data_IF_422747770614
#
_entry.id   IF_422747770614
#
_cell.length_a   1.000
_cell.length_b   1.000
_cell.length_c   1.000
_cell.angle_alpha   90.00
_cell.angle_beta   90.00
_cell.angle_gamma   90.00
#
_symmetry.space_group_name_H-M   'P 1'
#
loop_
_entity.id
_entity.type
_entity.pdbx_description
1 polymer ?
#
# COMPACT_ATOMS: atom_id res chain seq x y z
N UNK A 1 8.15 16.83 -0.20
CA UNK A 1 7.79 16.27 0.99
C UNK A 1 6.83 14.94 0.75
N UNK A 2 7.39 14.22 1.12
CA UNK A 2 7.11 12.77 0.81
C UNK A 2 6.25 12.39 1.84
N UNK A 3 4.78 12.57 1.58
CA UNK A 3 3.65 11.73 2.96
C UNK A 3 3.14 10.28 2.91
N UNK A 4 3.45 9.52 3.65
CA UNK A 4 3.34 8.50 3.27
C UNK A 4 2.18 8.12 4.33
N UNK A 5 1.21 7.10 3.77
CA UNK A 5 0.07 6.93 4.40
C UNK A 5 -0.26 4.99 4.54
N UNK A 6 -0.48 4.55 5.53
CA UNK A 6 -0.58 2.93 5.75
C UNK A 6 -1.94 2.70 6.31
N UNK A 7 -2.59 2.12 5.24
CA UNK A 7 -3.81 1.90 5.53
C UNK A 7 -3.90 -0.24 5.57
N UNK A 8 -4.65 -0.70 6.79
CA UNK A 8 -3.83 -1.92 6.93
C UNK A 8 -5.34 -2.53 7.63
N UNK A 9 -5.70 -3.56 7.29
CA UNK A 9 -6.35 -4.70 7.87
C UNK A 9 -6.03 -5.16 9.31
N UNK A 10 -4.77 -5.29 8.99
CA UNK A 10 -3.95 -6.03 10.43
C UNK A 10 -3.13 -5.07 11.19
N UNK A 11 -3.36 -4.50 12.22
CA UNK A 11 -2.50 -3.39 13.19
C UNK A 11 -1.15 -4.01 13.06
N UNK A 12 -1.08 -5.03 13.41
CA UNK A 12 0.77 -5.67 13.58
C UNK A 12 1.34 -5.35 12.47
N UNK A 13 0.53 -5.97 10.79
CA UNK A 13 1.09 -5.80 10.13
C UNK A 13 1.52 -4.27 9.55
N UNK A 14 0.60 -3.52 9.58
CA UNK A 14 0.79 -2.21 9.73
C UNK A 14 1.73 -1.13 10.58
N UNK A 15 1.85 -1.54 11.65
CA UNK A 15 2.92 -1.31 12.62
C UNK A 15 3.89 -1.87 12.26
N UNK A 16 4.41 -2.72 11.84
CA UNK A 16 5.74 -3.23 11.04
C UNK A 16 6.29 -2.79 9.40
N UNK A 17 5.29 -2.16 8.72
CA UNK A 17 5.69 -1.63 7.97
C UNK A 17 5.92 -0.45 8.03
N UNK A 18 5.37 0.58 9.00
CA UNK A 18 5.85 1.49 9.69
C UNK A 18 7.40 1.69 10.12
N UNK A 19 7.74 0.28 10.95
CA UNK A 19 8.91 0.67 11.58
C UNK A 19 9.97 0.27 10.62
N UNK A 20 9.59 -0.23 9.66
CA UNK A 20 9.95 -0.60 8.72
C UNK A 20 11.01 1.15 7.71
N UNK A 21 10.28 1.89 7.74
CA UNK A 21 10.03 2.78 6.89
C UNK A 21 10.84 3.79 7.72
N UNK A 22 10.42 3.74 8.88
CA UNK A 22 11.05 4.85 10.09
C UNK A 22 12.06 4.21 10.17
N UNK A 23 13.21 3.06 10.17
CA UNK A 23 14.75 2.96 10.09
C UNK A 23 15.01 3.32 8.84
N UNK A 24 14.47 3.64 7.77
CA UNK A 24 14.95 3.80 6.40
C UNK A 24 15.13 5.85 6.18
N UNK A 25 14.24 6.33 7.29
CA UNK A 25 14.58 7.60 7.63
C UNK A 25 13.52 8.68 7.34
N UNK A 26 12.39 7.67 6.71
CA UNK A 26 11.11 8.56 6.58
C UNK A 26 10.38 8.85 7.96
N UNK A 27 9.56 10.07 7.95
CA UNK A 27 9.33 10.24 9.25
C UNK A 27 7.79 10.99 9.24
N UNK A 28 7.21 11.15 8.03
CA UNK A 28 5.84 11.84 7.80
C UNK A 28 5.23 10.48 7.47
N UNK A 29 4.85 9.70 7.92
CA UNK A 29 4.04 8.05 8.06
C UNK A 29 2.62 8.39 9.10
N UNK A 30 1.33 8.20 8.36
CA UNK A 30 0.55 8.20 9.51
C UNK A 30 -0.23 6.57 8.86
N UNK A 31 -0.53 5.89 10.18
CA UNK A 31 -1.07 4.33 9.86
C UNK A 31 -2.88 4.69 10.60
N UNK A 32 -3.57 3.98 9.34
CA UNK A 32 -4.54 3.83 9.67
C UNK A 32 -5.48 2.55 9.82
N UNK A 33 -6.78 2.44 9.51
CA UNK A 33 -7.11 1.10 8.77
C UNK A 33 -7.91 1.31 7.70
N UNK A 34 -8.72 0.12 7.09
CA UNK A 34 -9.25 0.56 5.47
C UNK A 34 -10.31 0.99 5.78
N UNK A 35 -11.47 2.31 6.76
CA UNK A 35 -11.94 2.89 6.79
C UNK A 35 -11.63 4.49 6.40
N UNK A 36 -10.14 4.43 5.86
CA UNK A 36 -9.64 5.76 5.69
C UNK A 36 -9.33 5.67 4.01
N UNK A 37 -9.75 4.68 3.91
CA UNK A 37 -9.84 4.57 2.31
C UNK A 37 -10.27 5.89 0.94
N UNK A 38 -11.53 6.45 2.04
CA UNK A 38 -12.36 7.38 0.70
C UNK A 38 -11.36 8.93 0.96
N UNK A 39 -10.46 8.94 1.86
CA UNK A 39 -9.97 10.34 2.67
C UNK A 39 -8.08 10.40 1.41
N UNK A 40 -8.08 8.87 0.84
CA UNK A 40 -6.52 9.66 0.09
C UNK A 40 -5.99 10.39 -0.50
N UNK A 41 -5.07 11.03 0.43
CA UNK A 41 -4.72 12.34 -1.02
C UNK A 41 -3.87 12.25 -2.05
N UNK A 42 -4.00 12.84 -3.16
CA UNK A 42 -3.25 12.58 -4.30
C UNK A 42 -1.69 12.98 -4.09
N UNK A 43 -1.45 13.64 -3.27
CA UNK A 43 0.20 13.88 -2.95
C UNK A 43 1.19 13.19 -2.28
N UNK A 44 0.39 11.79 -1.73
CA UNK A 44 0.81 10.82 -0.47
C UNK A 44 0.75 9.48 -1.17
N UNK A 45 1.93 8.84 -1.20
CA UNK A 45 2.16 7.15 -1.27
C UNK A 45 1.51 6.16 -0.30
N UNK A 46 0.35 5.75 -0.70
CA UNK A 46 -0.60 5.25 0.01
C UNK A 46 0.13 3.78 0.00
N UNK A 47 0.19 2.89 1.08
CA UNK A 47 0.49 1.28 1.48
C UNK A 47 -1.02 0.97 1.69
N UNK A 48 -1.18 -0.04 1.27
CA UNK A 48 -2.42 -0.36 1.58
C UNK A 48 -2.02 -2.11 1.66
N UNK A 49 -2.49 -3.20 3.32
CA UNK A 49 -2.49 -4.84 3.30
C UNK A 49 -3.88 -4.55 3.22
N UNK A 50 -4.14 -5.83 2.44
CA UNK A 50 -5.61 -6.32 2.45
C UNK A 50 -5.35 -7.74 2.67
N UNK A 51 -6.36 -8.35 3.46
CA UNK A 51 -6.56 -10.12 3.16
C UNK A 51 -7.87 -10.13 2.86
N UNK A 52 -9.10 -9.44 2.58
CA UNK A 52 -10.05 -9.59 2.67
C UNK A 52 -10.74 -9.50 1.21
N UNK A 53 -12.36 -9.39 0.76
CA UNK A 53 -13.11 -8.21 -0.08
C UNK A 53 -12.25 -7.43 -1.25
N UNK A 54 -11.11 -8.42 -1.84
CA UNK A 54 -10.08 -7.60 -2.48
C UNK A 54 -10.83 -7.27 -3.45
N UNK A 55 -11.69 -7.64 -3.98
CA UNK A 55 -12.21 -7.35 -5.74
C UNK A 55 -12.76 -5.82 -5.57
N UNK A 56 -13.82 -6.06 -4.45
CA UNK A 56 -14.55 -4.50 -3.71
C UNK A 56 -13.09 -3.22 -3.61
N UNK A 57 -12.12 -3.59 -3.51
CA UNK A 57 -10.87 -2.90 -2.78
C UNK A 57 -10.82 -2.27 -3.93
N UNK A 58 -10.36 -3.23 -5.32
CA UNK A 58 -9.65 -2.60 -6.36
C UNK A 58 -10.46 -2.22 -7.04
N UNK A 59 -11.66 -2.13 -7.11
CA UNK A 59 -13.13 -1.72 -7.65
C UNK A 59 -12.86 0.08 -6.63
N UNK A 60 -13.00 0.17 -5.86
CA UNK A 60 -12.84 1.77 -4.86
C UNK A 60 -11.40 2.33 -5.07
N UNK A 61 -10.16 1.56 -5.33
CA UNK A 61 -8.64 2.30 -5.52
C UNK A 61 -8.79 2.41 -7.10
N UNK A 62 -9.98 2.42 -8.11
CA UNK A 62 -9.98 2.92 -9.09
C UNK A 62 -10.32 3.97 -9.68
N UNK A 63 -11.21 4.51 -8.20
CA UNK A 63 -11.02 5.79 -8.65
C UNK A 63 -10.46 7.24 -7.88
N UNK A 64 -9.48 6.41 -6.93
CA UNK A 64 -8.35 6.84 -6.36
C UNK A 64 -7.54 7.41 -7.14
N UNK A 65 -6.53 8.70 -7.12
CA UNK A 65 -5.32 9.64 -7.65
C UNK A 65 -4.11 8.64 -6.88
N UNK A 66 -3.01 9.49 -6.90
CA UNK A 66 -1.64 9.37 -5.92
C UNK A 66 -1.17 8.05 -5.98
N UNK A 67 -0.50 7.51 -5.65
CA UNK A 67 0.82 6.53 -6.04
C UNK A 67 0.44 5.03 -5.24
N UNK A 68 0.00 4.16 -5.27
CA UNK A 68 -0.71 3.28 -4.85
C UNK A 68 -0.17 2.06 -4.46
N UNK A 69 0.40 1.56 -3.21
CA UNK A 69 1.33 0.27 -3.41
C UNK A 69 0.30 -0.75 -2.10
N UNK A 70 0.02 -1.91 -3.18
CA UNK A 70 -0.94 -2.76 -2.29
C UNK A 70 -0.49 -4.23 -1.92
N UNK A 71 -0.57 -4.53 -0.67
CA UNK A 71 0.53 -5.45 -0.66
C UNK A 71 -0.94 -6.87 -0.11
N UNK A 72 -0.67 -8.14 -0.95
CA UNK A 72 -1.75 -9.07 -0.96
C UNK A 72 -0.71 -9.87 -0.39
N UNK A 73 -1.79 -11.50 0.11
CA UNK A 73 -1.33 -12.73 0.52
C UNK A 73 -1.43 -13.68 -0.75
N UNK A 74 -0.56 -14.67 -1.07
CA UNK A 74 -0.43 -15.31 -2.14
C UNK A 74 -1.54 -15.85 -2.60
N UNK A 75 -2.71 -16.01 -2.05
CA UNK A 75 -4.17 -16.50 -2.63
C UNK A 75 -4.35 -15.48 -3.53
N UNK A 76 -4.60 -14.28 -3.32
CA UNK A 76 -5.00 -12.69 -3.77
C UNK A 76 -4.07 -12.38 -5.18
N UNK A 77 -3.38 -12.47 -4.74
CA UNK A 77 -1.89 -12.07 -5.45
C UNK A 77 -2.12 -12.10 -6.83
N UNK A 78 -2.05 -13.33 -7.30
CA UNK A 78 -1.68 -14.02 -8.94
C UNK A 78 -3.25 -13.48 -9.47
N UNK A 79 -4.32 -13.58 -8.55
CA UNK A 79 -5.55 -13.36 -9.27
C UNK A 79 -5.81 -11.97 -9.69
N UNK A 80 -5.13 -10.83 -8.93
CA UNK A 80 -4.97 -9.42 -9.26
C UNK A 80 -4.01 -8.73 -9.66
N UNK A 81 -3.36 -9.65 -10.43
CA UNK A 81 -1.72 -8.70 -10.63
C UNK A 81 -1.95 -8.44 -11.98
N UNK A 82 -2.70 -8.60 -13.10
CA UNK A 82 -2.78 -8.02 -14.18
C UNK A 82 -3.92 -6.83 -13.56
N UNK A 83 -4.83 -6.74 -12.99
CA UNK A 83 -6.08 -5.81 -12.80
C UNK A 83 -5.06 -4.62 -12.08
N UNK A 84 -4.02 -5.06 -11.33
CA UNK A 84 -3.53 -3.92 -10.37
C UNK A 84 -2.60 -3.34 -11.75
N UNK A 85 -1.98 -4.04 -12.52
CA UNK A 85 -0.93 -3.21 -13.78
C UNK A 85 -1.79 -2.31 -14.19
N UNK A 86 -3.21 -2.71 -14.91
CA UNK A 86 -3.86 -1.91 -15.84
C UNK A 86 -4.23 -0.38 -14.72
N UNK A 87 -4.47 -0.76 -13.31
CA UNK A 87 -4.80 0.85 -13.06
C UNK A 87 -3.51 1.56 -12.67
N UNK A 88 -2.39 1.09 -12.94
CA UNK A 88 -1.04 1.90 -12.08
C UNK A 88 -0.39 1.67 -10.81
N UNK A 89 -1.26 0.34 -10.37
CA UNK A 89 -1.35 -0.22 -8.63
C UNK A 89 -0.23 -0.86 -8.71
N UNK A 90 1.26 -0.73 -7.87
CA UNK A 90 2.45 -1.66 -7.53
C UNK A 90 1.57 -2.80 -6.44
N UNK A 91 1.84 -3.76 -6.87
CA UNK A 91 1.11 -5.29 -6.46
C UNK A 91 2.87 -5.73 -5.52
N UNK A 92 2.73 -6.00 -4.27
CA UNK A 92 4.21 -6.89 -3.90
C UNK A 92 2.79 -7.84 -2.99
N UNK A 93 4.02 -8.90 -2.86
CA UNK A 93 3.44 -10.17 -2.09
C UNK A 93 4.00 -10.37 -0.72
N UNK A 94 2.87 -10.87 -0.13
CA UNK A 94 3.14 -10.58 1.48
C UNK A 94 3.68 -12.37 1.45
N UNK A 95 4.80 -12.59 2.41
CA UNK A 95 5.36 -11.78 3.52
C UNK A 95 6.25 -10.65 2.18
N UNK A 96 6.07 -9.31 2.54
CA UNK A 96 7.62 -8.34 1.70
C UNK A 96 8.45 -8.45 2.49
N UNK A 97 9.52 -8.57 1.98
CA UNK A 97 11.16 -8.34 2.08
C UNK A 97 11.14 -6.70 2.78
N UNK A 98 11.97 -5.98 3.36
CA UNK A 98 12.24 -4.60 3.68
C UNK A 98 12.42 -4.17 2.45
N UNK A 99 13.35 -4.85 2.01
CA UNK A 99 13.77 -3.75 0.60
C UNK A 99 12.91 -4.20 -0.58
N UNK A 100 12.02 -4.41 -0.67
CA UNK A 100 11.31 -4.42 -2.09
C UNK A 100 10.10 -3.55 -1.42
N UNK A 101 9.76 -3.16 -0.06
CA UNK A 101 9.08 -2.20 0.16
C UNK A 101 9.58 -1.02 0.15
N UNK A 102 11.03 -0.65 0.81
CA UNK A 102 11.42 0.35 0.32
C UNK A 102 11.76 0.75 -1.20
N UNK A 103 12.13 -0.37 -2.21
CA UNK A 103 11.84 0.07 -3.33
C UNK A 103 11.02 0.76 -3.94
N UNK A 104 9.61 0.26 -3.63
CA UNK A 104 8.42 0.71 -4.33
C UNK A 104 8.32 1.78 -3.56
N UNK A 105 8.44 2.64 -2.34
CA UNK A 105 7.79 3.62 -1.93
C UNK A 105 9.00 4.51 -2.81
N UNK A 106 10.42 4.26 -2.56
CA UNK A 106 11.08 5.12 -3.20
C UNK A 106 10.79 5.51 -5.20
N UNK A 107 10.21 4.31 -5.83
CA UNK A 107 10.02 4.40 -7.38
C UNK A 107 8.81 5.26 -7.32
N UNK A 108 7.90 5.18 -6.22
CA UNK A 108 6.71 6.37 -6.18
C UNK A 108 6.75 7.62 -6.04
N UNK A 109 7.77 7.93 -4.95
CA UNK A 109 8.30 9.01 -4.81
C UNK A 109 9.14 9.79 -6.15
N UNK A 110 9.72 9.55 -6.42
CA UNK A 110 10.44 9.72 -7.79
C UNK A 110 9.85 10.25 -8.91
#
# INVERSE_FOLDING_TARGET
>A
MNRIQILSESASVGMRLRDILYQDGFSDITLADLTALQDIPQNAVTIIYAKSNISALMQNLSDCGGSIILLLNPDCYAMQLDRARHMGITLLLMPVAPYMLLDAVRNAIS
#
